data_IF_656931490055
#
_entry.id   IF_656931490055
#
_cell.length_a   1.000
_cell.length_b   1.000
_cell.length_c   1.000
_cell.angle_alpha   90.00
_cell.angle_beta   90.00
_cell.angle_gamma   90.00
#
_symmetry.space_group_name_H-M   'P 1'
#
loop_
_entity.id
_entity.type
_entity.pdbx_description
1 polymer ?
#
# COMPACT_ATOMS: atom_id res chain seq x y z
N UNK A 1 -20.26 -11.77 20.34
CA UNK A 1 -20.01 -10.85 18.95
C UNK A 1 -19.83 -9.34 19.63
N UNK A 2 -19.05 -8.67 19.15
CA UNK A 2 -19.26 -7.47 19.42
C UNK A 2 -20.02 -6.53 18.79
N UNK A 3 -21.05 -5.73 19.03
CA UNK A 3 -21.65 -5.00 18.31
C UNK A 3 -20.95 -3.74 17.81
N UNK A 4 -21.04 -3.99 15.92
CA UNK A 4 -20.37 -3.19 15.70
C UNK A 4 -21.31 -1.58 15.56
N UNK A 5 -20.50 -0.69 16.08
CA UNK A 5 -20.59 0.75 15.72
C UNK A 5 -22.07 0.92 14.65
N UNK A 6 -22.98 1.77 14.30
CA UNK A 6 -23.62 1.77 13.14
C UNK A 6 -22.92 2.61 12.00
N UNK A 7 -21.66 3.26 12.27
CA UNK A 7 -20.82 4.13 11.41
C UNK A 7 -19.72 3.25 10.79
N UNK A 8 -19.67 1.75 11.38
CA UNK A 8 -18.41 0.57 11.40
C UNK A 8 -18.50 0.17 9.86
N UNK A 9 -17.38 0.74 8.90
CA UNK A 9 -17.48 -0.14 7.43
C UNK A 9 -16.53 -1.10 7.76
N UNK A 10 -15.68 -1.30 8.31
CA UNK A 10 -14.53 -2.39 9.31
C UNK A 10 -15.25 -3.84 7.95
N UNK A 11 -14.51 -3.63 6.98
CA UNK A 11 -14.30 -4.99 5.79
C UNK A 11 -13.29 -5.71 6.63
N UNK A 12 -14.35 -7.22 6.65
CA UNK A 12 -13.48 -8.22 7.19
C UNK A 12 -13.11 -9.52 6.07
N UNK A 13 -11.60 -9.70 5.71
CA UNK A 13 -11.15 -10.52 4.81
C UNK A 13 -11.40 -11.86 5.17
N UNK A 14 -11.56 -12.88 4.81
CA UNK A 14 -11.41 -14.26 5.10
C UNK A 14 -9.79 -15.08 4.21
N UNK A 15 -9.22 -15.83 5.03
CA UNK A 15 -7.84 -16.15 4.28
C UNK A 15 -8.02 -16.11 3.13
N UNK A 16 -8.51 -16.52 2.24
CA UNK A 16 -8.83 -16.63 0.69
C UNK A 16 -8.14 -15.62 0.13
N UNK A 17 -9.04 -14.35 0.66
CA UNK A 17 -9.15 -13.03 0.06
C UNK A 17 -8.02 -12.13 0.34
N UNK A 18 -7.34 -12.64 1.62
CA UNK A 18 -5.80 -11.90 2.30
C UNK A 18 -5.00 -12.81 0.89
N UNK A 19 -5.20 -13.75 0.69
CA UNK A 19 -3.82 -14.29 0.01
C UNK A 19 -4.06 -13.75 -1.45
N UNK A 20 -4.82 -13.71 -1.89
CA UNK A 20 -5.83 -13.07 -2.95
C UNK A 20 -5.23 -11.89 -3.33
N UNK A 21 -5.15 -10.85 -2.00
CA UNK A 21 -4.80 -9.74 -2.52
C UNK A 21 -3.62 -9.52 -2.16
N UNK A 22 -3.08 -10.63 -1.50
CA UNK A 22 -1.33 -10.20 -1.21
C UNK A 22 -0.62 -10.12 -2.42
N UNK A 23 -1.11 -11.11 -3.26
CA UNK A 23 -0.48 -11.40 -4.91
C UNK A 23 -0.39 -9.82 -5.66
N UNK A 24 -1.15 -8.98 -5.26
CA UNK A 24 -1.29 -8.00 -6.10
C UNK A 24 -0.43 -6.71 -5.55
N UNK A 25 0.39 -7.07 -4.26
CA UNK A 25 1.15 -5.62 -3.55
C UNK A 25 2.22 -5.80 -4.34
N UNK A 26 3.01 -5.00 -4.43
CA UNK A 26 4.51 -4.81 -4.76
C UNK A 26 5.89 -4.59 -3.49
N UNK A 27 6.61 -5.31 -3.75
CA UNK A 27 7.88 -4.86 -3.00
C UNK A 27 8.85 -4.83 -4.19
N UNK A 28 9.57 -3.44 -3.76
CA UNK A 28 10.45 -2.77 -4.87
C UNK A 28 11.70 -3.69 -4.07
N UNK A 29 12.71 -3.77 -5.49
CA UNK A 29 14.11 -4.40 -4.97
C UNK A 29 14.90 -3.75 -5.93
N UNK A 30 15.01 -2.83 -6.63
CA UNK A 30 15.60 -2.13 -8.11
C UNK A 30 14.66 -0.80 -8.26
N UNK A 31 15.23 0.39 -8.60
CA UNK A 31 14.69 1.33 -8.87
C UNK A 31 13.81 0.89 -10.33
N UNK A 32 12.74 1.58 -10.08
CA UNK A 32 11.47 1.68 -11.93
C UNK A 32 11.11 2.75 -12.12
N UNK A 33 10.16 2.37 -13.18
CA UNK A 33 9.91 3.69 -13.47
C UNK A 33 8.13 3.95 -13.45
N UNK A 34 7.87 5.30 -13.41
CA UNK A 34 6.32 5.68 -12.47
C UNK A 34 5.76 4.42 -13.52
N UNK A 35 5.36 4.09 -14.63
CA UNK A 35 4.29 3.47 -15.10
C UNK A 35 4.13 1.80 -14.59
N UNK A 36 5.24 1.31 -13.83
CA UNK A 36 5.35 -0.10 -13.41
C UNK A 36 5.04 0.09 -11.98
N UNK A 37 4.45 1.40 -11.05
CA UNK A 37 3.88 1.68 -9.73
C UNK A 37 2.86 2.35 -10.11
N UNK A 38 2.63 2.87 -11.22
CA UNK A 38 0.87 3.05 -11.28
C UNK A 38 -0.49 2.73 -10.72
N UNK A 39 -1.26 2.88 -10.09
CA UNK A 39 -2.25 2.23 -9.89
C UNK A 39 -2.11 0.73 -9.14
N UNK A 40 -0.53 0.96 -8.47
CA UNK A 40 0.09 -0.35 -7.47
C UNK A 40 -0.20 0.21 -6.11
N UNK A 41 0.06 -1.38 -5.12
CA UNK A 41 -0.35 -0.29 -3.52
C UNK A 41 1.44 -1.49 -3.36
N UNK A 42 2.50 -0.52 -2.52
CA UNK A 42 3.56 -1.39 -2.61
C UNK A 42 3.50 -1.18 -0.81
N UNK A 43 3.91 -2.14 -0.63
CA UNK A 43 3.62 -2.93 0.92
C UNK A 43 5.40 -2.81 1.41
N UNK A 44 6.05 -1.83 1.60
CA UNK A 44 7.59 -2.70 2.37
C UNK A 44 7.40 -1.00 3.08
N UNK A 45 8.69 -0.97 4.04
CA UNK A 45 9.21 0.13 4.31
C UNK A 45 9.37 1.64 3.87
N UNK A 46 8.59 2.50 4.14
CA UNK A 46 8.74 3.89 2.99
C UNK A 46 9.79 4.37 2.56
N UNK A 47 10.77 4.23 3.68
CA UNK A 47 12.18 4.97 3.10
C UNK A 47 13.26 4.13 2.12
N UNK A 48 12.91 3.07 2.87
CA UNK A 48 13.85 1.73 1.70
C UNK A 48 12.93 1.81 0.22
N UNK A 49 11.57 1.69 0.04
CA UNK A 49 10.79 2.40 -1.04
C UNK A 49 11.33 3.95 -2.05
N UNK A 50 10.88 4.41 -1.36
CA UNK A 50 11.61 5.55 -1.76
C UNK A 50 13.06 5.74 -2.75
N UNK A 51 14.21 4.82 -2.16
CA UNK A 51 15.04 4.75 -2.86
C UNK A 51 15.01 3.81 -4.12
N UNK A 52 14.44 3.33 -4.66
CA UNK A 52 13.70 2.95 -5.42
C UNK A 52 12.80 3.49 -6.99
N UNK A 53 12.29 4.92 -6.04
CA UNK A 53 10.91 5.33 -6.74
C UNK A 53 11.97 6.31 -7.51
N UNK A 54 11.30 6.86 -9.07
CA UNK A 54 11.66 8.03 -9.73
C UNK A 54 12.43 9.17 -8.94
N UNK A 55 13.18 10.00 -9.17
CA UNK A 55 13.26 11.03 -8.81
C UNK A 55 11.92 12.04 -9.47
N UNK A 56 11.01 13.09 -8.56
CA UNK A 56 10.30 13.44 -9.07
C UNK A 56 9.28 13.13 -9.60
N UNK A 57 8.70 11.24 -9.38
CA UNK A 57 7.61 10.86 -9.59
C UNK A 57 6.45 11.30 -9.01
N UNK A 58 6.13 12.71 -8.05
CA UNK A 58 4.87 12.76 -7.65
C UNK A 58 5.38 14.48 -7.00
N UNK A 59 4.16 15.43 -7.49
CA UNK A 59 4.24 16.91 -6.92
C UNK A 59 3.49 16.91 -6.09
N UNK A 60 2.75 16.26 -5.25
CA UNK A 60 2.01 16.30 -3.72
C UNK A 60 2.26 14.91 -3.34
N UNK A 61 2.53 14.34 -1.89
CA UNK A 61 2.65 13.38 -1.51
C UNK A 61 2.17 13.92 -0.01
N UNK A 62 0.61 12.70 0.44
CA UNK A 62 0.28 13.01 2.00
C UNK A 62 1.11 12.02 2.65
N UNK A 63 0.92 12.23 3.77
CA UNK A 63 2.11 11.33 4.74
C UNK A 63 1.20 11.37 6.16
N UNK A 64 1.03 9.75 6.78
CA UNK A 64 0.39 10.09 7.87
C UNK A 64 1.17 8.79 9.01
N UNK A 65 2.58 9.53 9.16
CA UNK A 65 3.76 8.65 9.77
C UNK A 65 3.07 7.91 11.52
N UNK A 66 3.55 6.97 11.96
CA UNK A 66 3.08 6.72 13.11
C UNK A 66 3.09 7.87 14.30
N UNK A 67 2.02 7.98 14.99
CA UNK A 67 2.14 8.75 16.69
C UNK A 67 2.99 8.62 17.43
#
# INVERSE_FOLDING_TARGET
MKHKAPRNRTVTLKKREISAYQKRLLSLSSPVDKTQVLNKTICQDILEAASFLPAGFVDLAFIDPPY
#
